data_IF_802562024470
#
_entry.id   IF_802562024470
#
_cell.length_a   1.000
_cell.length_b   1.000
_cell.length_c   1.000
_cell.angle_alpha   90.00
_cell.angle_beta   90.00
_cell.angle_gamma   90.00
#
_symmetry.space_group_name_H-M   'P 1'
#
loop_
_entity.id
_entity.type
_entity.pdbx_description
1 polymer ?
#
# COMPACT_ATOMS: atom_id res chain seq x y z
N UNK A 1 -2.09 29.93 17.14
CA UNK A 1 -1.66 29.83 16.12
C UNK A 1 -0.65 30.43 15.47
N UNK A 2 0.59 29.76 14.84
CA UNK A 2 1.45 30.19 14.19
C UNK A 2 0.95 30.22 12.89
N UNK A 3 1.44 31.86 12.58
CA UNK A 3 1.05 31.97 10.82
C UNK A 3 2.40 31.07 10.04
N UNK A 4 1.47 30.76 8.51
CA UNK A 4 2.47 30.30 8.04
C UNK A 4 3.46 31.35 7.21
N UNK A 5 4.44 31.31 7.86
CA UNK A 5 5.85 32.35 6.53
C UNK A 5 6.03 31.33 5.84
N UNK A 6 5.85 31.82 4.19
CA UNK A 6 6.83 31.14 3.52
C UNK A 6 8.17 31.26 3.21
N UNK A 7 8.75 32.44 3.65
CA UNK A 7 10.36 32.67 3.61
C UNK A 7 10.57 31.93 4.97
N UNK A 8 10.30 31.35 5.81
CA UNK A 8 11.14 30.68 6.82
C UNK A 8 10.78 28.83 6.45
N UNK A 9 9.76 28.50 5.53
CA UNK A 9 9.72 26.95 5.39
C UNK A 9 9.02 26.52 4.26
N UNK A 10 9.38 25.83 3.37
CA UNK A 10 8.84 25.52 1.85
C UNK A 10 8.51 24.04 1.98
N UNK A 11 7.54 24.02 2.52
CA UNK A 11 6.64 22.39 2.70
C UNK A 11 7.21 21.31 1.39
N UNK A 12 8.15 20.32 1.97
CA UNK A 12 8.54 19.02 0.96
C UNK A 12 7.06 17.77 1.53
N UNK A 13 6.85 17.78 -0.28
CA UNK A 13 5.80 16.93 -0.28
C UNK A 13 6.20 15.23 -0.96
N UNK A 14 5.97 14.49 -0.31
CA UNK A 14 6.67 13.44 -1.14
C UNK A 14 5.06 12.71 -1.82
N UNK A 15 4.93 12.69 -3.17
CA UNK A 15 3.82 12.63 -3.91
C UNK A 15 3.84 10.66 -4.45
N UNK A 16 4.89 10.04 -3.69
CA UNK A 16 4.79 8.62 -4.37
C UNK A 16 5.53 7.72 -3.30
N UNK A 17 4.71 7.23 -2.55
CA UNK A 17 5.10 6.51 -1.16
C UNK A 17 3.93 5.59 -1.36
N UNK A 18 4.35 4.18 -0.55
CA UNK A 18 3.16 3.52 -0.95
C UNK A 18 2.88 2.66 0.62
N UNK A 19 1.97 2.30 1.33
CA UNK A 19 1.70 1.75 2.26
C UNK A 19 1.05 0.91 2.24
N UNK A 20 1.07 -0.55 3.02
CA UNK A 20 0.18 -1.60 3.37
C UNK A 20 -0.34 -1.48 4.86
N UNK A 21 -1.50 -1.48 4.68
CA UNK A 21 -2.80 -1.56 6.05
C UNK A 21 -2.41 -2.50 6.61
N UNK A 22 -2.22 -2.43 8.09
CA UNK A 22 -2.13 -3.67 8.50
C UNK A 22 -2.93 -5.17 8.24
N UNK A 23 -4.33 -3.95 8.35
CA UNK A 23 -5.45 -5.10 7.77
C UNK A 23 -5.58 -5.99 6.30
N UNK A 24 -4.87 -5.59 5.47
CA UNK A 24 -4.44 -5.93 3.95
C UNK A 24 -3.23 -6.91 4.26
N UNK A 25 -2.05 -6.77 4.99
CA UNK A 25 -0.76 -7.60 5.81
C UNK A 25 -1.41 -9.09 6.45
N UNK A 26 -2.29 -8.22 7.45
CA UNK A 26 -2.87 -9.97 7.96
C UNK A 26 -3.57 -10.94 7.48
N UNK A 27 -4.22 -10.12 6.30
CA UNK A 27 -5.40 -10.69 5.40
C UNK A 27 -4.50 -11.54 4.29
N UNK A 28 -3.41 -10.71 3.60
CA UNK A 28 -2.74 -11.84 2.84
C UNK A 28 -1.87 -12.70 3.56
N UNK A 29 -1.63 -13.01 4.93
CA UNK A 29 -1.26 -13.89 5.69
C UNK A 29 -1.75 -15.54 5.98
N UNK A 30 -3.12 -15.05 5.75
CA UNK A 30 -3.88 -16.05 5.73
C UNK A 30 -4.25 -17.21 4.75
N UNK A 31 -4.62 -18.08 5.36
CA UNK A 31 -5.00 -19.06 4.02
C UNK A 31 -5.38 -19.28 2.56
N UNK A 32 -6.41 -17.65 2.96
CA UNK A 32 -7.19 -17.50 1.51
C UNK A 32 -6.11 -16.33 1.06
N UNK A 33 -5.44 -15.58 1.84
CA UNK A 33 -4.69 -14.30 1.16
C UNK A 33 -6.30 -13.00 1.46
N UNK A 34 -5.29 -11.87 0.44
CA UNK A 34 -6.63 -11.05 0.53
C UNK A 34 -6.84 -10.61 -0.79
N UNK A 35 -7.93 -11.85 -1.00
CA UNK A 35 -8.47 -11.54 -2.26
C UNK A 35 -7.41 -12.71 -3.37
N UNK A 36 -6.70 -13.54 -2.58
CA UNK A 36 -6.09 -14.75 -3.39
C UNK A 36 -4.12 -13.71 -3.67
N UNK A 37 -4.41 -12.62 -3.20
CA UNK A 37 -2.90 -12.25 -3.04
C UNK A 37 -2.05 -12.79 -1.41
N UNK A 38 -0.72 -13.33 -1.85
CA UNK A 38 -0.71 -13.83 -0.57
C UNK A 38 0.68 -13.19 0.02
N UNK A 39 1.16 -13.01 1.13
CA UNK A 39 2.43 -13.10 1.66
C UNK A 39 3.63 -14.21 1.48
N UNK A 40 4.43 -14.07 0.50
CA UNK A 40 5.51 -15.08 0.61
C UNK A 40 7.04 -14.38 1.07
N UNK A 41 7.61 -15.58 1.82
CA UNK A 41 9.15 -15.07 2.12
C UNK A 41 9.94 -15.63 0.94
N UNK A 42 10.80 -15.42 0.65
CA UNK A 42 12.45 -15.50 0.35
C UNK A 42 13.94 -14.67 0.13
N UNK A 43 14.52 -15.81 1.13
CA UNK A 43 16.03 -14.92 1.35
C UNK A 43 15.66 -13.92 2.19
N UNK A 44 14.94 -13.85 3.42
CA UNK A 44 14.80 -12.62 4.26
C UNK A 44 14.27 -11.97 3.49
N UNK A 45 13.20 -11.74 2.38
CA UNK A 45 12.35 -10.61 1.96
C UNK A 45 10.49 -11.17 2.12
N UNK A 46 10.14 -10.04 1.73
CA UNK A 46 8.33 -10.32 1.69
C UNK A 46 7.88 -10.08 0.04
N UNK A 47 7.34 -10.65 -0.46
CA UNK A 47 6.91 -11.16 -1.51
C UNK A 47 5.21 -11.35 -1.46
N UNK A 48 5.06 -10.33 -2.63
CA UNK A 48 3.31 -10.53 -2.82
C UNK A 48 3.08 -11.90 -3.97
N UNK A 49 2.41 -13.09 -3.47
CA UNK A 49 2.21 -14.17 -4.69
C UNK A 49 0.53 -13.73 -4.90
N UNK A 50 0.44 -13.76 -6.28
CA UNK A 50 -0.90 -14.13 -6.56
C UNK A 50 -0.49 -14.94 -7.78
N UNK A 51 -2.64 -15.10 -8.28
CA UNK A 51 -2.13 -16.34 -9.26
C UNK A 51 -1.46 -16.25 -10.79
N UNK A 52 -1.02 -14.82 -11.11
CA UNK A 52 -1.01 -14.79 -12.04
C UNK A 52 1.00 -14.38 -12.20
N UNK A 53 2.00 -13.51 -11.13
CA UNK A 53 2.60 -13.15 -10.48
C UNK A 53 2.68 -13.04 -9.01
N UNK A 54 4.47 -12.84 -9.20
CA UNK A 54 5.26 -13.13 -8.28
C UNK A 54 5.97 -11.53 -8.15
N UNK A 55 5.58 -10.75 -7.17
CA UNK A 55 6.28 -9.32 -6.67
C UNK A 55 6.82 -9.38 -5.91
N UNK A 56 7.74 -7.85 -6.13
CA UNK A 56 8.61 -7.47 -4.78
C UNK A 56 9.82 -7.33 -5.07
N UNK A 57 11.05 -7.49 -3.72
CA UNK A 57 10.92 -7.63 -2.50
C UNK A 57 9.58 -6.34 -2.35
N UNK A 58 8.96 -6.62 -0.90
CA UNK A 58 8.14 -5.41 -0.80
C UNK A 58 9.14 -4.35 0.09
N UNK A 59 9.06 -3.27 -0.05
CA UNK A 59 9.63 -2.36 0.76
C UNK A 59 9.33 -2.24 2.37
N UNK A 60 10.38 -2.70 3.29
CA UNK A 60 9.94 -2.67 4.72
C UNK A 60 8.97 -1.28 5.08
N UNK A 61 9.43 -0.34 4.35
CA UNK A 61 9.30 0.93 4.70
C UNK A 61 7.57 1.33 4.26
N UNK A 62 7.26 0.24 3.61
CA UNK A 62 5.41 0.21 3.50
C UNK A 62 5.00 -0.39 4.30
N UNK A 63 5.49 -1.13 5.75
CA UNK A 63 4.92 -1.56 6.61
C UNK A 63 4.85 -0.86 8.31
N UNK A 64 5.60 0.25 7.55
CA UNK A 64 6.00 1.21 8.57
C UNK A 64 4.34 1.55 9.92
N UNK A 65 4.45 1.48 10.92
CA UNK A 65 2.83 2.08 11.44
C UNK A 65 3.13 3.45 11.79
N UNK A 66 2.11 4.21 12.19
CA UNK A 66 1.80 5.80 11.43
C UNK A 66 2.69 6.71 12.66
N UNK A 67 3.75 5.95 13.59
CA UNK A 67 4.40 6.86 14.47
C UNK A 67 5.62 6.86 13.92
N UNK A 68 6.51 5.62 13.28
CA UNK A 68 7.11 5.04 12.81
C UNK A 68 7.61 6.04 11.22
N UNK A 69 6.62 5.75 10.93
CA UNK A 69 6.37 7.07 9.83
C UNK A 69 6.70 8.19 9.63
N UNK A 70 5.81 8.75 10.76
CA UNK A 70 6.26 10.49 11.28
C UNK A 70 8.02 10.59 11.56
N UNK A 71 8.30 9.19 12.33
CA UNK A 71 9.94 9.47 12.75
C UNK A 71 10.45 9.63 11.16
N UNK A 72 10.41 8.75 10.42
CA UNK A 72 10.93 8.66 9.25
C UNK A 72 10.75 9.49 8.25
N UNK A 73 9.81 10.12 8.03
CA UNK A 73 9.61 11.52 7.94
C UNK A 73 10.52 12.81 8.01
N UNK A 74 10.46 12.88 9.40
CA UNK A 74 11.21 14.17 9.78
C UNK A 74 12.78 13.87 9.46
N UNK A 75 13.13 12.53 9.91
CA UNK A 75 14.65 12.76 9.48
C UNK A 75 15.33 12.86 8.15
N UNK A 76 14.22 12.59 7.02
CA UNK A 76 14.33 12.52 5.73
C UNK A 76 13.94 13.85 5.11
N UNK A 77 13.49 14.95 6.29
CA UNK A 77 12.82 16.59 5.67
C UNK A 77 11.46 16.58 4.74
N UNK A 78 11.15 15.86 4.98
CA UNK A 78 9.42 15.43 4.15
C UNK A 78 8.22 15.79 5.36
N UNK A 79 7.68 16.54 4.69
CA UNK A 79 6.94 17.40 5.63
C UNK A 79 5.76 16.65 5.36
N UNK A 80 4.80 16.20 4.47
CA UNK A 80 4.38 15.71 3.66
C UNK A 80 3.96 14.21 3.02
N UNK A 81 3.41 13.13 2.93
CA UNK A 81 3.32 12.33 2.00
C UNK A 81 2.06 11.91 1.53
N UNK A 82 1.80 12.22 0.31
CA UNK A 82 0.50 11.25 -0.15
C UNK A 82 0.87 9.66 -0.49
N UNK A 83 -0.21 8.95 0.76
CA UNK A 83 0.21 7.64 0.49
C UNK A 83 -0.80 6.40 -0.58
N UNK A 84 -0.49 5.42 -1.14
CA UNK A 84 -1.24 4.79 -1.57
C UNK A 84 -1.02 3.41 -1.45
N UNK A 85 -1.84 2.21 -1.57
CA UNK A 85 -1.53 1.47 -1.65
C UNK A 85 -0.65 0.83 -3.04
N UNK A 86 0.12 -0.29 -2.62
CA UNK A 86 0.87 -0.99 -3.82
C UNK A 86 -0.16 -1.47 -4.72
N UNK A 87 0.21 -1.66 -5.98
CA UNK A 87 -0.70 -2.16 -7.36
C UNK A 87 -0.88 -3.39 -7.15
N UNK A 88 -0.49 -4.57 -6.37
CA UNK A 88 -0.52 -5.44 -6.08
C UNK A 88 -1.86 -5.89 -5.59
N UNK A 89 -2.38 -4.85 -4.36
CA UNK A 89 -3.35 -4.81 -3.65
C UNK A 89 -4.79 -4.41 -4.54
N UNK A 90 -4.88 -4.20 -5.74
CA UNK A 90 -5.75 -3.49 -6.49
C UNK A 90 -6.87 -4.57 -6.99
N UNK A 91 -6.37 -5.93 -6.78
CA UNK A 91 -7.23 -6.86 -7.24
C UNK A 91 -7.37 -7.07 -8.91
N UNK A 92 -5.87 -6.03 -9.53
CA UNK A 92 -6.53 -6.92 -11.32
C UNK A 92 -6.27 -8.04 -11.34
N UNK A 93 -5.57 -8.91 -10.95
CA UNK A 93 -5.97 -10.01 -11.07
C UNK A 93 -6.83 -10.89 -11.21
N UNK A 94 -7.92 -10.70 -10.40
CA UNK A 94 -9.54 -11.04 -10.35
C UNK A 94 -10.09 -10.87 -11.92
N UNK A 95 -9.65 -9.42 -12.26
CA UNK A 95 -10.28 -9.53 -14.09
C UNK A 95 -10.05 -10.06 -14.92
N UNK A 96 -8.69 -10.57 -15.00
CA UNK A 96 -8.47 -11.89 -15.48
C UNK A 96 -8.85 -12.86 -15.54
N UNK A 97 -8.81 -13.45 -14.07
CA UNK A 97 -9.52 -14.79 -13.50
C UNK A 97 -10.80 -14.43 -13.36
N UNK A 98 -11.62 -13.53 -12.97
CA UNK A 98 -12.84 -13.52 -13.11
C UNK A 98 -13.82 -13.33 -14.26
N UNK A 99 -13.48 -13.08 -15.41
CA UNK A 99 -14.07 -12.96 -16.91
C UNK A 99 -14.43 -11.72 -16.83
N UNK A 100 -13.44 -10.62 -15.98
CA UNK A 100 -13.53 -9.54 -17.22
C UNK A 100 -13.48 -8.31 -15.65
N UNK A 101 -13.64 -7.34 -16.48
CA UNK A 101 -14.10 -6.05 -15.70
C UNK A 101 -15.59 -5.74 -15.40
N UNK A 102 -16.28 -6.46 -14.89
CA UNK A 102 -17.44 -6.34 -14.55
C UNK A 102 -17.12 -7.01 -13.40
N UNK A 103 -16.53 -8.26 -12.92
CA UNK A 103 -15.78 -8.60 -11.14
C UNK A 103 -15.34 -7.12 -10.43
N UNK A 104 -14.38 -6.84 -10.75
CA UNK A 104 -13.74 -5.71 -10.57
C UNK A 104 -14.63 -4.45 -10.05
N UNK A 105 -15.32 -3.84 -11.10
CA UNK A 105 -16.57 -3.17 -11.19
C UNK A 105 -17.24 -2.77 -9.79
N UNK A 106 -17.33 -4.66 -9.79
CA UNK A 106 -18.45 -4.92 -8.56
C UNK A 106 -17.51 -4.94 -7.34
N UNK A 107 -16.70 -4.98 -7.10
CA UNK A 107 -15.12 -5.45 -6.03
C UNK A 107 -15.49 -3.42 -5.54
N UNK A 108 -14.80 -2.85 -6.72
CA UNK A 108 -15.26 -1.29 -6.61
C UNK A 108 -16.06 -0.43 -5.51
N UNK A 109 -17.54 -0.67 -6.57
CA UNK A 109 -18.79 -0.36 -5.87
C UNK A 109 -19.03 -1.04 -4.94
N UNK A 110 -18.58 -2.26 -4.21
CA UNK A 110 -18.98 -2.68 -2.60
C UNK A 110 -17.83 -1.82 -1.73
N UNK A 111 -16.66 -1.57 -1.70
CA UNK A 111 -15.75 -0.39 -1.02
C UNK A 111 -16.54 0.94 -1.10
N UNK A 112 -16.61 1.56 -2.14
CA UNK A 112 -17.19 2.41 -1.86
C UNK A 112 -18.35 2.93 -1.62
N UNK A 113 -19.29 2.06 -1.28
CA UNK A 113 -20.66 1.91 -0.48
C UNK A 113 -20.48 1.79 1.01
N UNK A 114 -18.71 1.26 1.73
CA UNK A 114 -18.69 1.60 2.71
C UNK A 114 -18.11 2.79 3.66
#
# INVERSE_FOLDING_TARGET
MAEYSPSEHTPTVDIHCHIIPGEFWKASESSNGWFGAKISAKNGNSYIDTADRFAGPIEPSWRLSIDERISLMGSLGVDRQVLSTPPYFFNYHLGKVLNGGKQMRNLWEINAQR
#
